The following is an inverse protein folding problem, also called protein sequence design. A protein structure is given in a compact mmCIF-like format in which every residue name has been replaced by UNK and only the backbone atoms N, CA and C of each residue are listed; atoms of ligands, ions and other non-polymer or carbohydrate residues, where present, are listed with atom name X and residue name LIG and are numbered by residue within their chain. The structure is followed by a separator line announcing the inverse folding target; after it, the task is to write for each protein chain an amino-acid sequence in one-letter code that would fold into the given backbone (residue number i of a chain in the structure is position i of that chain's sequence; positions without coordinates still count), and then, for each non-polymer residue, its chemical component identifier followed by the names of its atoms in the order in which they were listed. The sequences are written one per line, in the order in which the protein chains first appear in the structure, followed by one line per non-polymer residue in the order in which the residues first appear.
data_IF_353536713219
#
_entry.id   IF_353536713219
#
_cell.length_a   1.000
_cell.length_b   1.000
_cell.length_c   1.000
_cell.angle_alpha   90.00
_cell.angle_beta   90.00
_cell.angle_gamma   90.00
#
_symmetry.space_group_name_H-M   'P 1'
#
loop_
_entity.id
_entity.type
_entity.pdbx_description
1 polymer ?
#
# COMPACT_ATOMS: atom_id res chain seq x y z
N UNK A 1 -8.18 -30.71 -68.46
CA UNK A 1 -6.55 -29.56 -68.09
C UNK A 1 -6.50 -29.82 -66.75
N UNK A 2 -5.56 -29.83 -66.26
CA UNK A 2 -4.87 -31.19 -65.32
C UNK A 2 -5.16 -31.46 -64.15
N UNK A 3 -5.15 -32.62 -63.02
CA UNK A 3 -4.64 -33.66 -62.91
C UNK A 3 -3.44 -33.84 -61.90
N UNK A 4 -3.68 -34.76 -61.09
CA UNK A 4 -3.24 -35.55 -59.70
C UNK A 4 -1.84 -35.18 -59.33
N UNK A 5 -1.52 -35.52 -58.12
CA UNK A 5 0.09 -35.43 -57.67
C UNK A 5 0.66 -36.65 -58.18
N UNK A 6 1.71 -36.47 -58.21
CA UNK A 6 3.04 -37.48 -58.63
C UNK A 6 3.77 -37.56 -57.13
N UNK A 7 3.86 -38.74 -56.73
CA UNK A 7 5.12 -38.90 -55.14
C UNK A 7 6.26 -39.74 -56.15
N UNK A 8 7.88 -39.23 -56.03
CA UNK A 8 8.61 -40.13 -55.63
C UNK A 8 9.79 -39.55 -54.76
N UNK A 9 10.14 -40.62 -54.59
CA UNK A 9 11.42 -40.31 -53.31
C UNK A 9 12.39 -40.76 -54.27
N UNK A 10 13.31 -39.79 -53.81
CA UNK A 10 14.66 -40.44 -53.92
C UNK A 10 15.59 -40.95 -53.38
N UNK A 11 16.12 -41.91 -52.52
CA UNK A 11 17.03 -42.71 -51.62
C UNK A 11 18.29 -41.89 -51.97
N UNK A 12 18.58 -41.50 -50.97
CA UNK A 12 20.10 -40.66 -50.78
C UNK A 12 20.99 -41.48 -49.72
N UNK A 13 21.83 -42.43 -50.17
CA UNK A 13 22.74 -43.17 -48.57
C UNK A 13 23.39 -41.92 -48.84
N UNK A 14 23.68 -41.64 -47.59
CA UNK A 14 24.74 -40.60 -47.16
C UNK A 14 25.47 -41.58 -45.54
N UNK A 15 26.49 -42.36 -45.73
CA UNK A 15 27.34 -43.21 -45.07
C UNK A 15 27.91 -42.15 -44.18
N UNK A 16 27.45 -41.74 -42.63
CA UNK A 16 28.09 -41.33 -41.43
C UNK A 16 29.16 -41.73 -41.60
N UNK A 17 30.77 -41.70 -41.92
CA UNK A 17 31.18 -42.06 -40.54
C UNK A 17 31.77 -42.33 -39.42
N UNK A 18 31.20 -43.28 -39.00
CA UNK A 18 32.25 -43.06 -37.11
C UNK A 18 33.10 -42.78 -36.68
N UNK A 19 33.75 -41.81 -36.77
CA UNK A 19 35.03 -41.94 -35.95
C UNK A 19 34.75 -42.03 -34.68
N UNK A 20 35.41 -42.72 -34.23
CA UNK A 20 35.92 -43.51 -33.06
C UNK A 20 37.23 -42.68 -32.38
N UNK A 21 36.78 -41.42 -31.63
CA UNK A 21 37.57 -40.52 -30.66
C UNK A 21 37.87 -41.77 -29.52
N UNK A 22 39.63 -41.89 -28.86
CA UNK A 22 39.36 -42.82 -27.97
C UNK A 22 39.19 -41.88 -26.67
N UNK A 23 37.88 -42.57 -26.16
CA UNK A 23 37.29 -41.33 -24.93
C UNK A 23 38.94 -41.40 -24.02
N UNK A 24 39.49 -40.84 -23.42
CA UNK A 24 40.03 -40.32 -22.21
C UNK A 24 38.86 -39.72 -20.93
N UNK A 25 39.29 -40.29 -20.08
CA UNK A 25 38.33 -40.08 -19.00
C UNK A 25 38.29 -38.15 -18.74
N UNK A 26 37.52 -37.43 -19.53
CA UNK A 26 37.09 -36.40 -18.85
C UNK A 26 36.82 -36.19 -17.54
N UNK A 27 37.71 -36.15 -16.05
CA UNK A 27 36.58 -36.20 -14.48
C UNK A 27 36.18 -34.53 -15.49
N UNK A 28 35.04 -34.42 -15.19
CA UNK A 28 34.00 -33.49 -15.34
C UNK A 28 34.40 -33.04 -13.22
N UNK A 29 34.78 -32.57 -12.53
CA UNK A 29 34.49 -31.84 -11.42
C UNK A 29 33.29 -31.22 -10.91
N UNK A 30 32.26 -31.68 -11.17
CA UNK A 30 31.27 -30.77 -10.52
C UNK A 30 31.42 -30.78 -9.24
N UNK A 31 32.09 -29.16 -9.10
CA UNK A 31 31.36 -28.39 -7.63
C UNK A 31 29.68 -28.15 -7.72
N UNK A 32 28.82 -29.66 -7.57
CA UNK A 32 27.56 -29.74 -6.98
C UNK A 32 27.70 -29.15 -5.80
N UNK A 33 28.20 -28.32 -5.41
CA UNK A 33 26.89 -27.47 -3.80
C UNK A 33 25.61 -27.68 -4.32
N UNK A 34 25.25 -29.32 -4.37
CA UNK A 34 23.88 -29.49 -3.82
C UNK A 34 24.02 -29.07 -2.22
N UNK A 35 22.96 -27.85 -2.03
CA UNK A 35 22.34 -28.18 -0.71
C UNK A 35 21.33 -29.04 -0.26
N UNK A 36 22.40 -30.41 0.56
CA UNK A 36 21.71 -31.28 0.74
C UNK A 36 20.93 -30.26 1.80
N UNK A 37 19.33 -31.35 1.67
CA UNK A 37 18.70 -31.59 2.91
C UNK A 37 18.96 -32.51 3.74
N UNK A 38 19.41 -32.09 4.79
CA UNK A 38 19.77 -33.12 6.19
C UNK A 38 18.16 -32.75 6.48
N UNK A 39 17.73 -34.10 7.08
CA UNK A 39 16.14 -34.33 6.77
C UNK A 39 16.01 -34.16 9.02
N UNK A 40 17.29 -33.11 9.47
CA UNK A 40 17.31 -32.11 10.28
C UNK A 40 16.69 -31.23 10.58
N UNK A 41 15.63 -30.54 9.56
CA UNK A 41 15.65 -29.20 9.88
C UNK A 41 14.12 -29.30 10.09
N UNK A 42 13.19 -30.79 10.40
CA UNK A 42 12.16 -29.84 10.80
C UNK A 42 11.99 -29.61 12.32
N UNK A 43 12.47 -27.92 12.27
CA UNK A 43 12.61 -26.86 13.15
C UNK A 43 10.78 -27.23 13.67
N UNK A 44 10.63 -27.78 15.14
CA UNK A 44 9.66 -28.44 15.59
C UNK A 44 8.85 -26.99 15.80
N UNK A 45 7.47 -27.89 15.45
CA UNK A 45 5.95 -27.20 14.94
C UNK A 45 6.07 -26.19 15.67
N UNK A 46 6.19 -24.54 15.78
CA UNK A 46 6.18 -23.79 16.28
C UNK A 46 4.40 -23.83 16.31
N UNK A 47 3.92 -23.60 17.61
CA UNK A 47 2.38 -23.53 17.95
C UNK A 47 1.87 -24.32 16.60
N UNK A 48 2.33 -25.49 16.45
CA UNK A 48 1.21 -26.22 15.42
C UNK A 48 1.67 -25.50 13.80
N UNK A 49 2.43 -25.11 13.30
CA UNK A 49 2.83 -24.58 12.40
C UNK A 49 3.80 -25.85 11.77
N UNK A 50 3.30 -26.16 10.53
CA UNK A 50 4.15 -27.12 9.72
C UNK A 50 5.24 -26.23 9.04
N UNK A 51 5.57 -25.40 8.79
CA UNK A 51 6.33 -24.65 8.47
C UNK A 51 7.03 -23.36 8.95
N UNK A 52 8.24 -22.85 8.98
CA UNK A 52 8.57 -21.35 9.43
C UNK A 52 9.88 -21.06 8.47
N UNK A 53 9.84 -19.60 7.75
CA UNK A 53 11.08 -19.21 7.53
C UNK A 53 11.41 -17.88 7.58
N UNK A 54 12.45 -17.54 8.03
CA UNK A 54 13.62 -16.38 7.75
C UNK A 54 13.73 -15.21 7.12
N UNK A 55 12.83 -14.21 7.45
CA UNK A 55 12.16 -13.34 7.05
C UNK A 55 13.27 -11.92 7.03
N UNK A 56 14.62 -11.92 6.47
CA UNK A 56 15.47 -10.95 6.57
C UNK A 56 15.22 -9.49 6.43
N UNK A 57 15.83 -8.61 7.42
CA UNK A 57 15.63 -6.91 7.27
C UNK A 57 16.57 -6.34 6.97
N UNK A 58 16.89 -5.36 5.82
CA UNK A 58 18.33 -4.88 5.43
C UNK A 58 17.44 -3.77 4.77
N UNK A 59 17.99 -2.73 5.50
CA UNK A 59 18.39 -2.45 6.65
C UNK A 59 17.55 -2.69 7.83
N UNK A 60 18.34 -2.74 9.20
CA UNK A 60 17.80 -3.28 10.39
C UNK A 60 16.74 -1.99 10.57
N UNK A 61 16.01 -2.46 11.48
CA UNK A 61 14.67 -1.38 11.69
C UNK A 61 15.13 -0.20 12.10
N UNK A 62 15.09 0.92 11.62
CA UNK A 62 15.77 2.45 12.02
C UNK A 62 15.21 2.66 13.68
N UNK A 63 14.06 2.60 13.96
CA UNK A 63 13.33 2.52 15.68
C UNK A 63 12.28 1.32 16.03
N UNK A 64 12.36 1.67 17.12
CA UNK A 64 11.14 0.58 17.67
C UNK A 64 9.76 1.06 17.46
N UNK A 65 9.06 -0.40 17.52
CA UNK A 65 7.63 0.03 16.83
C UNK A 65 7.46 0.08 15.24
N UNK A 66 8.08 -0.20 14.42
CA UNK A 66 8.43 -0.05 13.36
C UNK A 66 8.13 -0.79 12.09
N UNK A 67 6.69 -0.20 11.70
CA UNK A 67 6.46 -1.79 10.62
C UNK A 67 7.18 -1.79 9.61
N UNK A 68 7.72 -2.99 9.25
CA UNK A 68 7.71 -3.65 7.95
C UNK A 68 7.13 -3.94 6.92
N UNK A 69 7.51 -4.08 5.40
CA UNK A 69 6.70 -4.85 4.63
C UNK A 69 7.22 -5.82 3.96
N UNK A 70 6.65 -7.06 4.71
CA UNK A 70 7.10 -8.15 4.09
C UNK A 70 6.22 -8.94 2.37
N UNK A 71 6.76 -8.72 1.22
CA UNK A 71 6.10 -8.97 0.22
C UNK A 71 6.43 -10.71 -0.28
N UNK A 72 5.73 -11.25 -0.80
CA UNK A 72 5.57 -12.88 -1.08
C UNK A 72 5.73 -12.99 -2.19
N UNK A 73 6.45 -13.72 -3.05
CA UNK A 73 6.67 -13.62 -4.45
C UNK A 73 6.56 -15.01 -4.88
N UNK A 74 6.23 -15.61 -6.09
CA UNK A 74 6.53 -16.75 -6.59
C UNK A 74 7.23 -17.53 -5.97
N UNK A 75 8.41 -17.13 -5.60
CA UNK A 75 9.62 -18.20 -4.42
C UNK A 75 8.65 -18.86 -3.52
N UNK A 76 7.40 -18.16 -3.04
CA UNK A 76 6.68 -18.54 -1.64
C UNK A 76 5.69 -19.63 -1.71
N UNK A 77 5.92 -20.75 -0.94
CA UNK A 77 5.13 -21.78 -1.28
C UNK A 77 3.91 -21.60 -0.75
N UNK A 78 2.68 -21.12 -1.41
CA UNK A 78 1.58 -20.99 -1.07
C UNK A 78 0.71 -21.49 -0.78
N UNK A 79 1.04 -23.00 -1.60
CA UNK A 79 0.47 -24.07 -1.64
C UNK A 79 0.29 -24.83 0.10
N UNK A 80 1.13 -24.60 0.95
CA UNK A 80 1.25 -24.57 2.16
C UNK A 80 0.45 -24.24 2.72
N UNK A 81 0.05 -22.85 2.58
CA UNK A 81 -1.15 -21.83 3.21
C UNK A 81 -2.59 -22.39 2.73
N UNK A 82 -3.37 -21.78 3.84
CA UNK A 82 -4.69 -21.70 3.63
C UNK A 82 -4.54 -20.74 1.75
N UNK A 83 -5.96 -20.77 1.12
CA UNK A 83 -6.34 -20.24 -0.09
C UNK A 83 -5.99 -18.90 -0.01
N UNK A 84 -6.54 -18.24 1.48
CA UNK A 84 -6.32 -16.75 1.71
C UNK A 84 -5.78 -16.49 2.47
N UNK A 85 -4.54 -16.93 3.10
CA UNK A 85 -3.57 -16.83 4.03
C UNK A 85 -3.74 -16.40 5.65
N UNK A 86 -4.76 -17.30 5.95
CA UNK A 86 -5.15 -16.69 7.18
C UNK A 86 -4.27 -17.92 8.66
N UNK A 87 -3.73 -18.76 7.93
CA UNK A 87 -2.70 -19.30 8.62
C UNK A 87 -0.99 -18.79 8.65
N UNK A 88 -0.96 -17.71 8.48
CA UNK A 88 0.21 -16.93 8.56
C UNK A 88 0.48 -16.43 9.58
N UNK A 89 1.26 -16.51 11.04
CA UNK A 89 1.53 -15.79 11.97
C UNK A 89 3.31 -15.27 11.72
N UNK A 90 3.85 -14.11 12.32
CA UNK A 90 5.03 -13.39 12.50
C UNK A 90 5.71 -13.55 14.17
N UNK A 91 6.77 -14.15 14.10
CA UNK A 91 7.30 -13.98 15.15
C UNK A 91 8.67 -13.51 15.33
N UNK A 92 9.26 -12.76 16.77
CA UNK A 92 10.73 -12.30 16.56
C UNK A 92 11.17 -13.73 16.69
N UNK A 93 12.70 -13.31 17.13
CA UNK A 93 13.63 -14.29 16.92
C UNK A 93 13.72 -15.21 18.48
N UNK A 94 13.16 -14.28 19.47
CA UNK A 94 12.41 -15.20 20.55
C UNK A 94 11.21 -16.12 20.83
N UNK A 95 10.69 -15.88 19.65
CA UNK A 95 9.62 -16.50 19.84
C UNK A 95 8.19 -16.09 20.06
N UNK A 96 8.77 -14.54 20.27
CA UNK A 96 7.20 -13.78 21.01
C UNK A 96 6.83 -13.27 19.54
N UNK A 97 5.17 -13.90 19.65
CA UNK A 97 4.34 -13.11 18.04
C UNK A 97 4.24 -11.51 18.00
N UNK A 98 4.34 -11.16 17.13
CA UNK A 98 4.20 -9.82 16.69
C UNK A 98 2.90 -9.82 15.58
N UNK A 99 2.70 -8.38 16.00
CA UNK A 99 1.68 -7.92 15.17
C UNK A 99 1.47 -7.82 14.11
N UNK A 100 1.09 -8.39 12.65
CA UNK A 100 0.72 -7.92 11.41
C UNK A 100 -1.16 -7.75 10.77
N UNK A 101 -0.98 -7.32 9.84
CA UNK A 101 -1.90 -6.98 8.74
C UNK A 101 -1.63 -7.35 7.22
N UNK A 102 -2.49 -8.41 6.56
CA UNK A 102 -2.10 -8.72 5.33
C UNK A 102 -3.14 -7.76 4.85
N UNK A 103 -2.34 -7.01 4.14
CA UNK A 103 -2.73 -5.72 2.97
C UNK A 103 -3.06 -6.25 1.45
N UNK A 104 -2.73 -7.37 1.15
CA UNK A 104 -2.99 -8.35 -0.10
C UNK A 104 -2.70 -9.82 -0.23
N UNK A 105 -3.34 -10.75 0.25
CA UNK A 105 -3.07 -12.14 -0.71
C UNK A 105 -3.39 -12.45 -2.21
N UNK A 106 -2.34 -12.90 -2.50
CA UNK A 106 -2.75 -13.19 -4.22
C UNK A 106 -1.83 -13.91 -3.97
N UNK A 107 -1.99 -15.70 -4.12
CA UNK A 107 -1.99 -17.02 -4.53
C UNK A 107 -1.34 -17.31 -6.06
N UNK A 108 -0.10 -16.63 -5.98
CA UNK A 108 0.58 -16.39 -7.25
C UNK A 108 2.13 -15.61 -7.04
N UNK A 109 2.06 -15.23 -6.12
CA UNK A 109 3.21 -14.30 -5.98
C UNK A 109 2.88 -13.11 -5.81
N UNK A 110 1.87 -12.33 -4.98
CA UNK A 110 2.18 -10.62 -4.91
C UNK A 110 1.03 -10.60 -3.90
N UNK A 111 1.38 -10.93 -2.75
CA UNK A 111 0.86 -10.80 -1.42
C UNK A 111 2.31 -9.71 -0.43
N UNK A 112 1.47 -8.90 -0.20
CA UNK A 112 1.88 -7.83 0.69
C UNK A 112 1.33 -7.91 2.02
N UNK A 113 1.87 -8.04 2.90
CA UNK A 113 1.80 -7.95 4.64
C UNK A 113 2.96 -7.32 5.11
N UNK A 114 2.25 -6.33 6.52
CA UNK A 114 2.78 -5.55 7.17
C UNK A 114 3.00 -6.27 8.66
N UNK A 115 4.46 -6.32 9.08
CA UNK A 115 4.75 -6.36 10.64
C UNK A 115 4.85 -5.60 11.00
N UNK A 116 4.39 -5.20 12.56
CA UNK A 116 5.07 -4.57 13.32
C UNK A 116 6.37 -5.13 14.17
N UNK A 117 7.41 -4.57 14.29
CA UNK A 117 8.59 -5.12 14.92
C UNK A 117 8.71 -4.21 15.85
N UNK A 118 8.74 -4.51 17.46
CA UNK A 118 8.84 -3.72 18.41
C UNK A 118 10.04 -2.88 18.79
N UNK A 119 11.54 -3.73 18.41
CA UNK A 119 12.62 -3.88 18.89
C UNK A 119 13.56 -3.00 17.68
N UNK A 120 14.04 -1.83 17.89
CA UNK A 120 14.81 -1.22 17.38
C UNK A 120 16.12 -1.71 16.70
N UNK A 121 16.91 -1.95 15.84
CA UNK A 121 18.35 -2.83 15.18
C UNK A 121 17.77 -4.38 15.23
N UNK A 122 16.41 -4.55 14.68
CA UNK A 122 15.83 -5.79 14.45
C UNK A 122 16.20 -6.50 12.89
N UNK A 123 17.29 -6.97 12.71
CA UNK A 123 17.35 -7.62 11.46
C UNK A 123 17.15 -8.82 10.69
N UNK A 124 15.77 -9.36 11.62
CA UNK A 124 15.46 -10.84 10.91
C UNK A 124 14.17 -10.87 11.87
N UNK A 125 12.85 -11.61 11.23
CA UNK A 125 11.72 -12.00 12.16
C UNK A 125 12.06 -13.45 11.74
N UNK A 126 10.70 -14.54 12.00
CA UNK A 126 10.00 -15.73 11.57
C UNK A 126 9.02 -15.58 11.20
N UNK A 127 8.69 -15.99 10.01
CA UNK A 127 6.88 -16.47 9.39
C UNK A 127 6.63 -17.42 9.58
N UNK A 128 5.85 -17.79 10.06
CA UNK A 128 5.05 -19.43 10.32
C UNK A 128 3.88 -19.84 9.80
N UNK A 129 3.88 -20.76 8.86
CA UNK A 129 2.85 -21.11 8.13
C UNK A 129 2.11 -22.72 8.01
N UNK A 130 1.07 -22.81 7.63
CA UNK A 130 0.80 -24.43 7.36
C UNK A 130 -0.32 -25.04 8.45
N UNK A 131 -1.10 -24.45 8.72
CA UNK A 131 -1.71 -24.58 10.33
C UNK A 131 -3.13 -24.57 9.78
N UNK A 132 -3.55 -25.19 8.88
CA UNK A 132 -5.14 -25.17 8.26
C UNK A 132 -6.13 -25.14 9.01
N UNK A 133 -5.87 -25.22 10.42
CA UNK A 133 -7.35 -25.04 11.34
C UNK A 133 -7.40 -23.97 12.13
N UNK A 134 -6.63 -22.88 11.99
CA UNK A 134 -6.65 -21.51 13.01
C UNK A 134 -7.15 -20.55 11.59
N UNK A 135 -7.85 -19.43 11.94
CA UNK A 135 -9.00 -18.42 11.84
C UNK A 135 -7.41 -17.07 11.47
N UNK A 136 -7.79 -15.99 10.51
CA UNK A 136 -6.83 -14.63 10.52
C UNK A 136 -5.96 -14.64 11.76
N UNK A 137 -5.40 -13.99 11.80
CA UNK A 137 -4.36 -12.96 12.78
C UNK A 137 -4.31 -11.85 12.49
N UNK A 138 -4.60 -11.46 11.36
CA UNK A 138 -4.48 -9.83 10.68
C UNK A 138 -5.18 -9.36 11.50
N UNK A 139 -4.52 -8.16 11.93
CA UNK A 139 -5.23 -7.00 12.66
C UNK A 139 -4.60 -5.85 12.26
N UNK A 140 -5.17 -4.66 11.62
CA UNK A 140 -4.13 -3.81 11.21
C UNK A 140 -4.42 -2.28 12.10
N UNK A 141 -5.39 -2.72 13.02
CA UNK A 141 -5.03 -2.06 14.66
C UNK A 141 -4.10 -2.13 15.42
N UNK A 142 -3.81 -3.52 15.84
CA UNK A 142 -2.18 -3.92 16.69
C UNK A 142 -1.34 -3.64 15.73
N UNK A 143 -1.20 -2.96 14.43
CA UNK A 143 0.25 -3.17 13.78
C UNK A 143 0.53 -1.79 13.30
N UNK A 144 -0.47 -0.87 13.39
CA UNK A 144 0.01 0.56 12.83
C UNK A 144 -0.65 1.61 14.36
N UNK A 145 -0.26 2.87 13.93
CA UNK A 145 -0.88 4.35 14.76
C UNK A 145 -1.82 4.63 14.40
N UNK A 146 -2.27 3.83 13.58
CA UNK A 146 -3.60 4.48 12.73
C UNK A 146 -3.79 3.66 11.45
N UNK A 147 -4.86 3.04 11.42
CA UNK A 147 -5.85 2.13 10.97
C UNK A 147 -7.11 2.08 10.64
N UNK A 148 -7.71 2.07 9.65
CA UNK A 148 -9.37 1.76 9.52
C UNK A 148 -9.72 1.02 8.09
N UNK A 149 -10.44 0.05 8.45
CA UNK A 149 -10.82 -0.74 7.38
C UNK A 149 -12.12 -0.04 6.80
N UNK A 150 -12.99 0.66 7.99
CA UNK A 150 -14.32 0.26 7.31
C UNK A 150 -15.62 -0.21 8.06
N UNK A 151 -14.51 -1.49 8.30
CA UNK A 151 -15.71 -2.71 8.29
C UNK A 151 -16.34 -2.42 9.09
N UNK A 152 -16.83 -2.15 10.44
CA UNK A 152 -17.25 -1.71 11.21
C UNK A 152 -18.56 -1.55 11.64
N UNK A 153 -19.17 -1.25 10.00
CA UNK A 153 -20.41 -0.12 9.51
C UNK A 153 -20.76 1.30 9.96
N UNK A 154 -19.80 1.65 10.93
CA UNK A 154 -19.75 2.93 11.20
C UNK A 154 -18.90 4.09 11.26
N UNK A 155 -18.18 5.79 11.47
CA UNK A 155 -16.99 6.11 11.36
C UNK A 155 -17.05 5.80 12.99
N UNK A 156 -15.79 5.63 13.50
CA UNK A 156 -15.30 5.57 14.32
C UNK A 156 -14.80 6.80 14.78
N UNK A 157 -15.73 7.46 15.85
CA UNK A 157 -15.56 8.75 16.43
C UNK A 157 -14.18 9.12 17.39
N UNK A 158 -13.11 7.59 18.09
CA UNK A 158 -12.76 7.84 18.52
C UNK A 158 -11.65 8.17 17.90
N UNK A 159 -11.46 7.63 16.60
CA UNK A 159 -10.11 7.98 15.94
C UNK A 159 -10.38 9.12 14.70
N UNK A 160 -11.54 9.28 14.40
CA UNK A 160 -11.94 10.20 13.61
C UNK A 160 -12.94 11.26 14.08
N UNK A 161 -12.40 12.41 13.34
CA UNK A 161 -13.34 13.58 13.65
C UNK A 161 -14.25 13.96 12.25
N UNK A 162 -15.50 14.27 12.20
CA UNK A 162 -16.20 14.43 11.06
C UNK A 162 -16.65 15.57 11.48
N UNK A 163 -17.33 16.38 9.88
CA UNK A 163 -17.01 17.90 9.33
C UNK A 163 -17.80 17.80 8.36
N UNK A 164 -19.57 17.73 8.77
CA UNK A 164 -19.95 18.09 7.49
C UNK A 164 -21.44 19.23 7.86
N UNK A 165 -21.79 19.47 5.99
CA UNK A 165 -22.77 20.18 5.90
C UNK A 165 -24.01 19.77 5.55
N UNK A 166 -24.71 20.56 5.03
CA UNK A 166 -25.94 20.66 4.59
C UNK A 166 -26.20 19.59 3.35
N UNK A 167 -25.16 20.03 2.46
CA UNK A 167 -24.58 19.44 1.47
C UNK A 167 -23.26 18.74 1.21
N UNK A 168 -23.11 17.53 2.55
CA UNK A 168 -21.75 17.23 2.54
C UNK A 168 -22.19 15.97 3.41
N UNK A 169 -21.51 14.81 3.04
CA UNK A 169 -21.99 13.30 4.16
C UNK A 169 -20.08 12.70 3.88
N UNK A 170 -20.33 12.54 5.14
CA UNK A 170 -19.43 10.96 5.57
C UNK A 170 -20.06 9.85 5.65
N UNK A 171 -20.46 8.84 5.00
CA UNK A 171 -21.02 7.71 5.49
C UNK A 171 -20.01 6.71 6.06
N UNK A 172 -20.31 5.48 6.10
CA UNK A 172 -19.81 4.08 6.14
C UNK A 172 -20.94 3.15 5.39
N UNK A 173 -20.46 2.58 4.21
CA UNK A 173 -21.24 1.44 3.98
C UNK A 173 -20.03 0.14 3.40
N UNK A 174 -20.57 -1.11 3.49
CA UNK A 174 -19.50 -2.06 2.85
C UNK A 174 -18.53 -2.44 2.94
N UNK A 175 -18.01 -1.83 4.54
CA UNK A 175 -16.68 -2.13 4.48
C UNK A 175 -15.58 -0.44 3.60
N UNK A 176 -16.57 0.03 3.38
CA UNK A 176 -15.68 1.77 3.05
C UNK A 176 -16.46 2.89 3.62
N UNK A 177 -15.53 4.03 3.36
CA UNK A 177 -15.81 5.38 3.84
C UNK A 177 -16.24 5.65 2.45
N UNK A 178 -16.90 6.89 2.33
CA UNK A 178 -17.81 8.02 1.67
C UNK A 178 -17.80 9.35 2.10
N UNK A 179 -16.46 10.21 1.32
CA UNK A 179 -16.77 11.34 1.84
C UNK A 179 -16.86 12.32 0.44
N UNK A 180 -18.04 13.14 0.21
CA UNK A 180 -18.51 13.04 -0.51
C UNK A 180 -18.97 14.85 -0.36
N UNK A 181 -19.29 15.73 -1.63
CA UNK A 181 -19.66 17.07 -1.76
C UNK A 181 -20.97 17.14 -2.64
N UNK A 182 -22.07 17.47 -2.11
CA UNK A 182 -23.42 17.30 -2.96
C UNK A 182 -23.87 18.85 -3.42
N UNK A 183 -23.23 19.67 -3.78
CA UNK A 183 -23.75 21.22 -3.85
C UNK A 183 -24.42 21.36 -5.34
N UNK A 184 -25.16 22.42 -5.15
CA UNK A 184 -25.93 21.91 -6.53
C UNK A 184 -25.06 23.00 -7.22
N UNK A 185 -25.19 22.97 -8.42
CA UNK A 185 -24.19 23.90 -9.39
C UNK A 185 -23.21 24.38 -9.00
N UNK A 186 -22.20 23.55 -8.65
CA UNK A 186 -20.91 24.11 -7.62
C UNK A 186 -20.20 24.61 -8.99
N UNK A 187 -19.38 26.02 -8.68
CA UNK A 187 -19.05 26.94 -9.67
C UNK A 187 -17.23 26.38 -9.62
N UNK A 188 -16.60 25.34 -8.61
CA UNK A 188 -15.41 24.67 -8.65
C UNK A 188 -16.03 23.74 -7.13
N UNK A 189 -14.57 23.02 -7.53
CA UNK A 189 -14.63 21.41 -6.56
C UNK A 189 -13.20 21.08 -6.13
N UNK A 190 -12.71 20.67 -5.24
CA UNK A 190 -11.59 19.46 -5.05
C UNK A 190 -11.81 19.03 -3.79
N UNK A 191 -11.01 17.42 -3.65
CA UNK A 191 -10.83 16.62 -3.08
C UNK A 191 -9.34 16.94 -2.54
N UNK A 192 -8.67 16.57 -1.52
CA UNK A 192 -7.74 16.37 -0.84
C UNK A 192 -7.50 15.67 0.29
N UNK A 193 -6.27 14.29 0.09
CA UNK A 193 -6.28 13.47 0.40
C UNK A 193 -5.15 12.92 1.39
N UNK A 194 -4.64 12.92 2.81
CA UNK A 194 -3.18 12.91 2.92
C UNK A 194 -2.82 13.50 4.18
N UNK A 195 -2.52 13.93 4.37
CA UNK A 195 -1.95 15.06 5.61
C UNK A 195 -2.07 16.50 5.47
N UNK A 196 -3.14 16.82 6.16
CA UNK A 196 -3.72 18.18 6.29
C UNK A 196 -4.40 18.64 6.82
N UNK A 197 -4.34 19.90 7.80
CA UNK A 197 -4.86 20.33 8.46
C UNK A 197 -5.88 21.57 8.34
N UNK A 198 -5.97 21.09 6.64
CA UNK A 198 -6.97 22.24 6.31
C UNK A 198 -8.54 22.10 6.79
N UNK A 199 -8.64 23.53 7.08
CA UNK A 199 -10.37 23.78 7.40
C UNK A 199 -11.33 24.06 5.95
N UNK A 200 -12.35 23.93 6.33
CA UNK A 200 -13.14 25.33 5.19
C UNK A 200 -14.49 25.74 6.48
N UNK A 201 -13.95 27.30 6.07
CA UNK A 201 -15.10 27.79 6.54
C UNK A 201 -16.41 26.93 6.08
N UNK A 202 -17.46 26.86 7.01
CA UNK A 202 -18.59 25.86 6.78
C UNK A 202 -19.68 27.39 6.63
N UNK A 203 -20.21 26.78 5.60
CA UNK A 203 -21.35 27.97 5.30
C UNK A 203 -21.14 29.71 5.31
N UNK A 204 -20.06 29.96 4.82
CA UNK A 204 -19.05 31.05 4.74
C UNK A 204 -18.32 31.84 3.57
N UNK A 205 -18.44 32.79 3.13
CA UNK A 205 -17.44 33.64 2.20
C UNK A 205 -16.48 33.21 2.31
N UNK A 206 -15.03 32.63 1.58
CA UNK A 206 -14.62 33.11 1.23
C UNK A 206 -12.95 33.01 2.76
N UNK A 207 -13.19 31.79 3.45
CA UNK A 207 -12.29 31.59 4.53
C UNK A 207 -12.06 30.18 4.41
N UNK A 208 -11.03 29.58 3.53
CA UNK A 208 -9.99 28.81 4.00
C UNK A 208 -9.19 29.02 5.12
N UNK A 209 -9.09 28.65 5.47
CA UNK A 209 -8.32 28.99 6.78
C UNK A 209 -6.54 28.38 6.66
N UNK A 210 -5.30 29.17 7.06
CA UNK A 210 -4.41 28.27 6.66
C UNK A 210 -4.05 27.17 7.22
N UNK A 211 -3.66 26.15 5.63
CA UNK A 211 -3.63 24.87 6.22
C UNK A 211 -1.63 24.80 6.07
N UNK A 212 -1.29 23.06 5.98
CA UNK A 212 -0.50 22.76 5.76
C UNK A 212 -0.79 21.04 5.52
N UNK A 213 -0.08 20.81 4.29
CA UNK A 213 -0.32 20.04 3.33
C UNK A 213 0.55 19.12 2.55
N UNK A 214 0.48 17.30 3.21
CA UNK A 214 1.23 16.88 1.92
C UNK A 214 0.20 15.78 2.08
N UNK A 215 -0.44 16.28 0.48
CA UNK A 215 -1.80 15.86 -0.23
C UNK A 215 -1.65 15.06 -1.77
N UNK A 216 -2.66 14.42 -2.24
CA UNK A 216 -3.15 14.82 -3.66
C UNK A 216 -4.22 15.63 -3.61
N UNK A 217 -4.51 16.54 -4.46
CA UNK A 217 -5.47 17.87 -4.37
C UNK A 217 -5.90 18.01 -5.74
N UNK A 218 -7.12 17.53 -6.39
CA UNK A 218 -7.37 17.56 -7.28
C UNK A 218 -6.31 17.50 -8.70
N UNK A 219 -5.75 15.62 -8.60
CA UNK A 219 -4.98 15.38 -9.61
C UNK A 219 -3.04 15.77 -9.11
N UNK A 220 -3.10 16.75 -8.24
CA UNK A 220 -1.81 17.22 -7.71
C UNK A 220 -1.20 16.75 -6.84
N UNK A 221 0.42 17.02 -6.79
CA UNK A 221 0.71 16.51 -5.34
C UNK A 221 0.90 17.69 -5.01
N UNK A 222 0.58 18.05 -3.65
CA UNK A 222 0.63 19.31 -3.33
C UNK A 222 1.49 19.35 -1.69
N UNK A 223 2.52 20.17 -1.85
CA UNK A 223 3.35 20.55 -0.47
C UNK A 223 3.53 21.91 -0.02
N UNK A 224 2.67 22.35 1.09
CA UNK A 224 2.16 23.40 1.74
C UNK A 224 3.05 23.06 3.39
N UNK A 225 3.75 24.62 3.78
CA UNK A 225 4.01 24.65 4.56
C UNK A 225 3.60 25.90 5.48
N UNK A 226 2.65 26.22 5.19
CA UNK A 226 1.48 27.69 5.15
C UNK A 226 2.14 29.10 5.00
N UNK A 227 3.24 28.70 4.06
CA UNK A 227 3.80 29.90 3.52
C UNK A 227 3.81 30.08 1.49
N UNK A 228 4.42 28.68 1.63
CA UNK A 228 4.35 28.63 -0.13
C UNK A 228 4.13 27.20 -0.20
N UNK A 229 4.28 27.18 -1.79
CA UNK A 229 3.64 25.88 -1.83
C UNK A 229 4.48 25.30 -3.13
N UNK A 230 4.36 23.62 -2.85
CA UNK A 230 5.44 23.48 -3.74
C UNK A 230 4.07 22.08 -4.59
N UNK A 231 3.85 22.01 -5.72
CA UNK A 231 2.82 21.45 -6.97
C UNK A 231 3.35 20.68 -7.99
N UNK A 232 2.78 19.21 -8.11
CA UNK A 232 3.27 18.47 -9.27
C UNK A 232 2.04 18.06 -9.58
N UNK A 233 2.10 18.22 -10.93
CA UNK A 233 0.89 17.65 -11.59
C UNK A 233 0.62 15.81 -11.91
N UNK A 234 -0.25 15.24 -11.57
CA UNK A 234 0.16 13.54 -10.91
C UNK A 234 -0.99 12.93 -12.49
N UNK A 235 -1.94 13.84 -13.27
CA UNK A 235 -2.96 13.62 -14.23
C UNK A 235 -3.49 12.22 -13.79
N UNK A 236 -4.21 11.91 -12.39
CA UNK A 236 -4.77 10.92 -11.71
C UNK A 236 -6.16 11.10 -12.23
N UNK A 237 -6.94 10.42 -13.00
CA UNK A 237 -8.50 11.11 -13.52
C UNK A 237 -9.44 9.49 -13.06
N UNK A 238 -10.34 9.76 -12.42
CA UNK A 238 -11.31 8.85 -11.67
C UNK A 238 -11.24 7.32 -11.59
N UNK A 239 -9.83 7.03 -10.86
CA UNK A 239 -9.61 5.21 -10.87
C UNK A 239 -9.35 4.99 -9.21
N UNK A 240 -9.72 3.94 -8.63
CA UNK A 240 -8.87 3.37 -7.82
C UNK A 240 -7.39 3.37 -7.65
N UNK A 241 -6.91 3.67 -6.87
CA UNK A 241 -5.36 4.30 -6.66
C UNK A 241 -5.15 3.35 -5.13
N UNK A 242 -4.13 2.98 -4.71
CA UNK A 242 -2.89 2.58 -4.51
C UNK A 242 -1.89 3.81 -3.87
N UNK A 243 -2.31 4.60 -2.72
CA UNK A 243 -1.88 5.87 -2.68
C UNK A 243 -0.67 5.40 -1.54
N UNK A 244 0.52 6.05 -1.89
CA UNK A 244 1.46 6.31 -0.34
C UNK A 244 2.57 7.41 0.00
N UNK A 245 2.41 8.10 0.82
CA UNK A 245 2.75 9.63 0.83
C UNK A 245 4.04 9.13 2.14
N UNK A 246 4.74 9.15 1.40
CA UNK A 246 6.33 9.22 2.89
C UNK A 246 6.40 10.39 2.85
N UNK A 247 6.17 10.89 4.28
CA UNK A 247 6.25 12.32 4.62
C UNK A 247 8.12 12.08 5.62
N UNK A 248 8.89 12.09 5.17
CA UNK A 248 9.83 11.57 5.52
C UNK A 248 10.85 12.55 6.16
N UNK A 249 10.79 14.06 6.08
CA UNK A 249 11.52 14.67 6.78
C UNK A 249 10.87 16.55 6.64
N UNK A 250 11.42 17.46 7.15
CA UNK A 250 10.81 18.52 6.43
C UNK A 250 11.65 18.84 5.08
N UNK A 251 12.28 18.14 4.66
CA UNK A 251 13.09 18.15 3.33
C UNK A 251 12.72 17.13 2.28
N UNK A 252 12.17 16.64 2.39
CA UNK A 252 11.75 14.99 1.75
C UNK A 252 10.16 14.38 1.96
N UNK A 253 9.38 14.84 0.86
CA UNK A 253 7.90 13.84 0.80
C UNK A 253 8.36 13.17 -0.36
N UNK A 254 7.13 11.53 -0.45
CA UNK A 254 7.83 10.81 -1.84
C UNK A 254 6.50 10.20 -1.74
N UNK A 255 5.62 10.33 -3.17
CA UNK A 255 4.81 9.92 -3.20
C UNK A 255 4.62 9.18 -4.22
N UNK A 256 4.16 7.75 -4.23
CA UNK A 256 3.72 6.78 -4.82
C UNK A 256 2.01 6.58 -5.44
N UNK A 257 1.92 6.06 -6.59
CA UNK A 257 1.10 5.21 -6.88
C UNK A 257 0.75 4.14 -7.24
N UNK A 258 0.28 3.33 -7.07
CA UNK A 258 -0.06 1.79 -7.20
C UNK A 258 1.67 1.01 -7.29
N UNK A 259 2.18 1.20 -5.96
CA UNK A 259 3.67 1.05 -6.11
C UNK A 259 4.91 2.12 -6.66
N UNK A 260 4.18 2.79 -7.37
CA UNK A 260 5.38 3.49 -8.71
C UNK A 260 5.49 4.98 -7.98
N UNK A 261 6.83 5.34 -7.65
CA UNK A 261 6.69 6.36 -7.05
C UNK A 261 6.63 7.64 -8.63
N UNK A 262 5.43 8.32 -8.34
CA UNK A 262 5.18 9.52 -9.00
C UNK A 262 5.75 10.62 -8.97
N UNK A 263 6.21 11.66 -7.73
CA UNK A 263 7.04 12.42 -7.11
C UNK A 263 7.54 12.72 -5.91
N UNK A 264 8.62 13.77 -5.92
CA UNK A 264 9.43 13.92 -4.87
C UNK A 264 9.30 15.25 -4.75
N UNK A 265 8.72 16.21 -3.99
CA UNK A 265 9.07 16.64 -3.50
C UNK A 265 10.48 17.22 -2.17
N UNK A 266 10.84 18.51 -2.26
CA UNK A 266 12.33 18.46 -1.41
C UNK A 266 11.74 20.23 -0.67
N UNK A 267 10.90 20.47 -1.19
CA UNK A 267 10.72 22.19 -0.89
C UNK A 267 8.99 22.31 0.04
N UNK A 268 9.01 23.65 0.64
CA UNK A 268 7.97 23.71 0.54
C UNK A 268 6.92 22.73 1.49
N UNK A 269 7.49 21.87 2.41
CA UNK A 269 7.22 20.53 3.31
C UNK A 269 6.80 21.04 4.47
N UNK A 270 5.67 20.65 5.44
CA UNK A 270 5.87 21.18 6.55
C UNK A 270 6.59 20.22 7.62
N UNK A 271 6.47 21.07 9.08
CA UNK A 271 7.12 20.52 10.08
C UNK A 271 6.57 20.35 11.18
N UNK A 272 5.49 20.94 11.39
CA UNK A 272 4.28 20.45 12.27
C UNK A 272 3.48 19.48 12.50
N UNK A 273 3.18 18.83 13.49
CA UNK A 273 2.58 17.52 13.44
C UNK A 273 0.86 18.18 12.88
N UNK A 274 0.17 16.90 11.40
CA UNK A 274 -0.94 18.00 10.67
C UNK A 274 -1.67 16.48 11.23
N UNK A 275 -3.01 16.33 10.95
CA UNK A 275 -3.80 14.85 11.01
C UNK A 275 -4.08 14.24 9.54
N UNK A 276 -4.31 13.41 9.44
CA UNK A 276 -4.74 12.37 7.85
C UNK A 276 -6.05 13.36 7.94
N UNK A 277 -6.43 13.44 6.68
CA UNK A 277 -7.63 13.72 6.26
C UNK A 277 -7.74 13.24 4.83
N UNK A 278 -9.28 13.31 4.69
CA UNK A 278 -10.17 13.21 3.42
C UNK A 278 -11.10 14.23 3.31
N UNK A 279 -10.94 15.25 2.64
CA UNK A 279 -11.68 16.11 2.26
C UNK A 279 -12.19 16.32 1.41
N UNK A 280 -13.54 16.32 0.53
CA UNK A 280 -14.40 16.54 -0.63
C UNK A 280 -15.24 18.17 -0.50
N UNK A 281 -14.65 19.27 -1.06
CA UNK A 281 -15.36 20.70 -1.13
C UNK A 281 -16.09 20.80 -2.33
N UNK A 282 -16.81 21.65 -2.13
CA UNK A 282 -17.61 22.45 -3.52
C UNK A 282 -17.66 24.30 -2.50
N UNK A 283 -17.80 24.64 -4.04
CA UNK A 283 -17.88 26.41 -4.08
C UNK A 283 -19.80 26.84 -4.65
N UNK A 284 -20.32 27.18 -4.18
CA UNK A 284 -21.81 27.26 -4.45
C UNK A 284 -21.37 28.89 -5.44
N UNK A 285 -22.41 28.68 -6.39
CA UNK A 285 -22.90 29.69 -7.42
C UNK A 285 -23.49 30.84 -6.87
N UNK A 286 -22.81 32.13 -6.06
CA UNK A 286 -23.30 32.94 -5.45
C UNK A 286 -22.66 33.54 -4.44
N UNK A 287 -22.72 33.96 -3.23
CA UNK A 287 -22.06 34.70 -2.33
C UNK A 287 -20.66 34.23 -2.07
N UNK A 288 -20.53 33.15 -2.47
CA UNK A 288 -19.04 32.40 -2.31
C UNK A 288 -19.12 31.16 -1.04
N UNK A 289 -20.23 30.69 -0.67
CA UNK A 289 -20.68 29.69 0.51
C UNK A 289 -19.85 28.40 -0.10
N UNK A 290 -19.05 28.14 0.87
CA UNK A 290 -17.75 26.64 1.04
C UNK A 290 -18.96 25.91 1.52
N UNK A 291 -19.33 24.31 1.07
CA UNK A 291 -19.75 23.34 1.90
C UNK A 291 -18.18 22.17 1.64
N UNK A 292 -17.95 21.41 2.53
CA UNK A 292 -17.28 20.70 2.79
C UNK A 292 -17.65 19.10 4.10
N UNK A 293 -17.24 17.86 3.07
CA UNK A 293 -17.37 17.12 4.07
C UNK A 293 -16.00 16.70 4.44
N UNK A 294 -15.41 16.54 5.44
CA UNK A 294 -14.36 16.33 6.59
C UNK A 294 -14.26 15.08 7.19
N UNK A 295 -13.06 13.77 7.07
CA UNK A 295 -13.06 12.85 7.92
C UNK A 295 -11.74 12.97 8.27
N UNK A 296 -11.75 13.46 9.33
CA UNK A 296 -10.18 13.42 9.63
C UNK A 296 -9.97 13.35 11.22
N UNK A 297 -8.56 12.03 11.15
CA UNK A 297 -8.02 11.54 12.28
C UNK A 297 -7.55 12.83 13.42
N UNK A 298 -8.40 12.03 14.80
CA UNK A 298 -7.97 12.76 15.99
C UNK A 298 -6.87 12.76 16.32
N UNK A 299 -6.13 11.83 15.96
CA UNK A 299 -4.26 12.11 15.76
C UNK A 299 -3.29 12.78 14.89
N UNK A 300 -2.27 13.55 15.26
CA UNK A 300 -1.67 13.84 14.65
C UNK A 300 -0.44 13.36 14.58
N UNK A 301 0.17 13.68 13.03
CA UNK A 301 1.39 13.20 12.56
C UNK A 301 2.81 13.81 12.30
N UNK A 302 3.97 13.88 12.59
CA UNK A 302 4.94 14.70 12.43
C UNK A 302 5.36 13.74 11.13
N UNK A 303 6.71 14.69 10.55
CA UNK A 303 7.92 13.77 9.94
C UNK A 303 8.24 12.61 10.05
N UNK A 304 8.41 11.66 9.72
CA UNK A 304 8.39 10.43 9.49
C UNK A 304 7.69 9.72 10.12
N UNK A 305 6.74 9.64 9.08
CA UNK A 305 4.98 8.56 9.10
C UNK A 305 4.93 8.94 7.54
N UNK A 306 4.24 7.64 7.45
CA UNK A 306 3.76 7.34 5.91
C UNK A 306 2.16 7.17 6.17
N UNK A 307 1.23 7.77 5.05
CA UNK A 307 0.13 7.26 4.70
C UNK A 307 -0.04 6.68 3.63
N UNK A 308 -0.85 5.75 3.85
CA UNK A 308 -1.15 4.80 2.75
C UNK A 308 -2.24 4.63 2.37
N UNK A 309 -3.65 4.47 1.73
CA UNK A 309 -4.16 3.99 1.22
C UNK A 309 -5.26 3.56 0.23
N UNK A 310 -6.13 2.51 -0.37
CA UNK A 310 -7.08 2.55 -1.39
C UNK A 310 -7.91 3.45 -1.45
N UNK A 311 -8.16 4.04 -2.59
CA UNK A 311 -9.21 4.88 -2.81
C UNK A 311 -9.35 5.08 -4.07
N UNK A 312 -11.00 5.07 -4.49
CA UNK A 312 -11.52 6.01 -5.45
C UNK A 312 -11.28 7.22 -5.37
N UNK A 313 -11.12 7.99 -6.23
CA UNK A 313 -11.06 9.57 -6.45
C UNK A 313 -11.94 9.88 -7.38
N UNK A 314 -12.84 10.97 -7.62
CA UNK A 314 -14.01 11.51 -8.33
C UNK A 314 -13.55 12.74 -8.22
N UNK A 315 -13.02 13.32 -8.92
CA UNK A 315 -13.02 14.66 -9.16
C UNK A 315 -12.96 15.29 -11.00
N UNK A 316 -14.09 16.38 -11.37
CA UNK A 316 -13.65 17.22 -12.48
C UNK A 316 -13.52 18.02 -13.12
N UNK A 317 -12.45 18.96 -13.17
CA UNK A 317 -11.68 19.80 -13.79
C UNK A 317 -12.88 20.96 -13.63
N UNK A 318 -13.98 20.88 -14.72
CA UNK A 318 -14.46 22.14 -14.85
C UNK A 318 -16.19 21.82 -15.25
N UNK A 319 -16.91 22.51 -14.26
CA UNK A 319 -18.09 22.37 -14.52
C UNK A 319 -19.07 21.11 -13.50
N UNK A 320 -19.81 21.73 -12.54
CA UNK A 320 -21.54 21.07 -12.37
C UNK A 320 -20.68 19.67 -11.65
N UNK A 321 -19.86 19.48 -10.75
CA UNK A 321 -19.58 17.74 -10.62
C UNK A 321 -18.87 17.51 -9.14
N UNK A 322 -19.84 16.97 -8.20
CA UNK A 322 -20.06 16.30 -7.08
C UNK A 322 -18.27 15.66 -6.78
N UNK A 323 -17.64 16.36 -5.92
CA UNK A 323 -16.00 15.59 -5.67
C UNK A 323 -16.50 14.26 -4.52
N UNK A 324 -16.04 13.50 -4.69
CA UNK A 324 -16.08 12.28 -3.44
C UNK A 324 -15.15 11.26 -3.57
N UNK A 325 -14.64 11.16 -2.67
CA UNK A 325 -13.21 10.00 -2.22
C UNK A 325 -14.29 8.38 -1.94
N UNK A 326 -13.94 7.60 -2.28
CA UNK A 326 -14.38 6.32 -1.65
C UNK A 326 -13.33 5.18 -0.92
N UNK A 327 -12.89 5.78 0.39
CA UNK A 327 -11.61 4.79 0.77
C UNK A 327 -12.33 3.58 1.33
N UNK A 328 -11.21 2.82 0.56
CA UNK A 328 -11.46 0.93 1.07
C UNK A 328 -10.67 0.70 2.62
N UNK A 329 -9.44 1.45 2.71
CA UNK A 329 -9.03 1.32 3.90
C UNK A 329 -7.83 2.87 3.72
N UNK A 330 -7.53 3.01 5.17
CA UNK A 330 -6.00 3.54 5.52
C UNK A 330 -5.43 3.16 6.68
N UNK A 331 -4.16 3.41 6.09
CA UNK A 331 -2.94 3.09 7.64
C UNK A 331 -2.02 3.97 7.40
N UNK A 332 -1.58 4.54 8.53
CA UNK A 332 -0.47 5.27 8.64
C UNK A 332 0.75 4.10 9.64
N UNK A 333 1.75 4.19 8.74
CA UNK A 333 3.36 3.79 9.18
C UNK A 333 4.06 4.52 9.74
N UNK A 334 5.49 4.09 10.29
CA UNK A 334 6.84 4.84 10.43
C UNK A 334 7.62 4.93 8.92
N UNK A 335 7.93 5.84 8.73
CA UNK A 335 8.40 5.53 7.56
C UNK A 335 10.30 6.11 7.43
N UNK A 336 11.00 5.95 6.49
CA UNK A 336 12.50 6.17 6.78
C UNK A 336 13.10 6.73 5.18
N UNK A 337 13.84 7.23 4.95
CA UNK A 337 14.32 7.36 3.13
C UNK A 337 14.38 6.49 2.40
N UNK A 338 14.76 4.68 3.45
CA UNK A 338 14.81 3.58 2.77
C UNK A 338 14.10 2.43 3.16
N UNK A 339 13.30 1.75 2.71
CA UNK A 339 12.45 0.29 3.56
C UNK A 339 12.09 -0.76 2.83
#
# INVERSE_FOLDING_TARGET
MPRKPNTRAIFGTIIAMLFILPLMPFTFTRNSESAGFSSADLSASINGFAYTKIVNISPATPAANYQIRVNLNVSFDYAACQADGDDVRFYDTTGAPLSFWTEKWMNGGNSTIWVLVPVAGTTSIKMAYGNATIGSGSNGVSTFPLFDDFSSGSINTTRWGIETDIYSTVTVSGGRALVQSLTPSPSGSFLRLGFSDQDCGHGVTNSLSSSKDVVSSVGDLVTYNGVTTTTTDLNEDQVWLLMDYRWISGTSVIFSENETVKATHTTNIPTTSIPVSFLARCNYFGPGTNYAAILRSNMLFATGYAFRTVTYIHHLNWGNAEPYAIIDWVLVRKTAAVE
#
